data_IF_615554357770
#
_entry.id   IF_615554357770
#
_cell.length_a   1.000
_cell.length_b   1.000
_cell.length_c   1.000
_cell.angle_alpha   90.00
_cell.angle_beta   90.00
_cell.angle_gamma   90.00
#
_symmetry.space_group_name_H-M   'P 1'
#
loop_
_entity.id
_entity.type
_entity.pdbx_description
1 polymer ?
#
# COMPACT_ATOMS: atom_id res chain seq x y z
N UNK A 1 -10.28 -3.66 5.44
CA UNK A 1 -9.52 -2.38 5.82
C UNK A 1 -9.27 -1.85 4.51
N UNK A 2 -10.20 -0.37 4.11
CA UNK A 2 -9.88 -0.18 2.85
C UNK A 2 -8.26 0.86 3.27
N UNK A 3 -7.37 0.85 2.54
CA UNK A 3 -5.97 1.61 2.56
C UNK A 3 -6.55 3.39 1.90
N UNK A 4 -7.15 4.03 2.97
CA UNK A 4 -7.31 5.14 2.37
C UNK A 4 -6.09 5.58 1.80
N UNK A 5 -6.15 5.83 0.24
CA UNK A 5 -5.13 6.59 -0.78
C UNK A 5 -5.03 7.73 0.03
N UNK A 6 -3.92 7.48 0.49
CA UNK A 6 -3.12 9.21 1.12
C UNK A 6 -2.22 10.37 -0.49
N UNK A 7 -3.28 10.77 -0.71
CA UNK A 7 -3.00 11.48 -1.90
C UNK A 7 -1.50 12.91 -1.43
N UNK A 8 -0.50 11.84 -2.16
CA UNK A 8 0.50 12.72 -2.01
C UNK A 8 0.73 14.36 -2.05
N UNK A 9 1.41 14.91 -1.19
CA UNK A 9 1.34 16.26 -1.05
C UNK A 9 3.11 16.50 -1.42
N UNK A 10 3.26 17.34 -2.43
CA UNK A 10 4.70 17.78 -3.14
C UNK A 10 4.78 19.16 -2.49
N UNK A 11 5.70 19.51 -1.35
CA UNK A 11 6.03 20.59 -0.86
C UNK A 11 7.47 20.86 -1.11
N UNK A 12 7.52 21.90 -1.82
CA UNK A 12 9.42 22.22 -2.41
C UNK A 12 9.41 23.02 -0.68
N UNK A 13 10.01 22.30 -0.02
CA UNK A 13 11.04 22.64 1.21
C UNK A 13 12.54 21.89 0.76
N UNK A 14 13.48 22.98 1.19
CA UNK A 14 14.74 22.60 0.96
C UNK A 14 15.14 22.27 2.54
N UNK A 15 16.10 21.01 2.13
CA UNK A 15 16.45 21.01 3.70
C UNK A 15 17.59 22.34 4.39
N UNK A 16 17.46 21.78 5.25
CA UNK A 16 18.25 22.80 6.60
C UNK A 16 20.34 22.55 6.74
N UNK A 17 20.65 23.36 7.03
CA UNK A 17 22.39 23.42 6.68
C UNK A 17 22.56 21.74 7.10
N UNK A 18 22.13 22.07 8.83
CA UNK A 18 22.10 20.89 9.74
C UNK A 18 21.72 19.33 9.06
N UNK A 19 20.17 19.20 8.36
CA UNK A 19 19.94 18.18 7.71
C UNK A 19 20.60 17.56 6.49
N UNK A 20 21.31 18.83 5.79
CA UNK A 20 22.26 18.48 4.19
C UNK A 20 23.92 18.15 5.07
N UNK A 21 23.96 18.40 6.27
CA UNK A 21 25.33 17.77 6.66
C UNK A 21 25.27 16.33 7.28
N UNK A 22 23.96 16.37 7.96
CA UNK A 22 23.91 14.83 8.67
C UNK A 22 23.61 13.52 7.22
N UNK A 23 23.00 14.36 6.48
CA UNK A 23 22.54 13.68 5.49
C UNK A 23 24.10 13.11 4.41
N UNK A 24 25.09 14.12 4.33
CA UNK A 24 26.26 14.22 4.03
C UNK A 24 26.91 12.67 4.75
N UNK A 25 27.19 12.99 5.95
CA UNK A 25 27.63 12.39 7.20
C UNK A 25 27.19 10.52 7.29
N UNK A 26 26.16 10.96 7.05
CA UNK A 26 25.56 9.01 7.10
C UNK A 26 25.74 8.41 6.13
N UNK A 27 26.44 8.27 5.16
CA UNK A 27 27.21 7.62 4.45
C UNK A 27 25.99 6.25 3.59
N UNK A 28 24.82 6.89 2.84
CA UNK A 28 24.11 5.69 2.78
C UNK A 28 23.02 5.20 3.81
N UNK A 29 23.21 5.60 5.43
CA UNK A 29 22.39 5.48 6.12
C UNK A 29 21.09 6.35 6.45
N UNK A 30 20.25 6.20 6.96
CA UNK A 30 18.78 6.36 6.99
C UNK A 30 19.36 7.97 7.87
N UNK A 31 18.74 8.80 7.79
CA UNK A 31 18.84 10.25 8.85
C UNK A 31 17.28 9.59 9.92
N UNK A 32 17.48 9.72 10.88
CA UNK A 32 16.47 9.93 11.77
C UNK A 32 16.04 11.20 12.30
N UNK A 33 15.01 12.03 12.37
CA UNK A 33 14.73 13.13 13.11
C UNK A 33 13.61 13.10 14.13
N UNK A 34 13.75 13.74 15.01
CA UNK A 34 12.81 13.53 16.13
C UNK A 34 12.12 14.92 15.53
N UNK A 35 10.67 15.15 16.23
CA UNK A 35 9.95 16.29 16.25
C UNK A 35 10.07 16.37 18.14
N UNK A 36 10.25 17.71 18.22
CA UNK A 36 10.61 18.02 19.39
C UNK A 36 9.33 18.52 20.09
N UNK A 37 7.97 18.53 19.15
CA UNK A 37 6.73 18.58 19.70
C UNK A 37 6.06 17.50 20.79
N UNK A 38 5.87 16.74 18.96
CA UNK A 38 5.64 14.97 19.18
C UNK A 38 6.01 14.27 20.02
N UNK A 39 7.39 14.24 19.77
CA UNK A 39 8.29 13.49 20.09
C UNK A 39 8.54 12.24 19.21
N UNK A 40 8.15 12.09 18.10
CA UNK A 40 7.41 11.21 16.97
C UNK A 40 8.71 11.62 16.29
N UNK A 41 9.45 10.19 15.83
CA UNK A 41 10.64 9.95 15.03
C UNK A 41 10.30 10.04 13.60
N UNK A 42 10.47 10.92 12.64
CA UNK A 42 10.64 10.46 11.30
C UNK A 42 11.98 10.02 10.42
N UNK A 43 12.02 9.14 9.40
CA UNK A 43 13.16 8.70 9.01
C UNK A 43 13.34 9.62 7.30
N UNK A 44 14.80 10.49 7.02
CA UNK A 44 14.71 11.18 5.18
C UNK A 44 15.41 10.04 5.06
N UNK A 45 14.57 10.14 3.67
CA UNK A 45 15.48 9.01 2.56
C UNK A 45 15.35 9.84 1.80
N UNK A 46 16.44 9.49 1.13
CA UNK A 46 16.48 9.77 -0.79
C UNK A 46 15.16 9.43 -1.51
N UNK A 47 14.48 10.56 -2.13
CA UNK A 47 13.28 9.88 -3.14
C UNK A 47 13.84 9.01 -3.93
N UNK A 48 14.73 8.33 -4.42
CA UNK A 48 14.58 7.39 -5.07
C UNK A 48 14.92 6.35 -4.42
N UNK A 49 15.08 6.29 -3.22
CA UNK A 49 15.13 5.19 -1.96
C UNK A 49 13.79 4.70 -1.84
N UNK A 50 12.76 6.11 -1.49
CA UNK A 50 11.63 6.13 -1.14
C UNK A 50 10.14 5.61 -2.20
N UNK A 51 11.04 6.00 -3.41
CA UNK A 51 9.84 5.44 -4.67
C UNK A 51 10.28 3.96 -5.04
N UNK A 52 11.21 2.97 -4.51
CA UNK A 52 11.90 1.97 -4.47
C UNK A 52 10.86 1.26 -3.51
N UNK A 53 10.94 1.72 -1.98
CA UNK A 53 10.17 1.24 -1.23
C UNK A 53 8.73 1.16 -1.59
N UNK A 54 8.27 1.87 -2.29
CA UNK A 54 6.96 2.60 -2.38
C UNK A 54 6.31 1.50 -3.21
N UNK A 55 7.16 1.30 -4.65
CA UNK A 55 6.77 0.38 -5.77
C UNK A 55 6.72 -0.90 -5.33
N UNK A 56 7.74 -1.37 -3.70
CA UNK A 56 7.72 -2.48 -3.43
C UNK A 56 6.33 -3.18 -2.25
N UNK A 57 6.02 -2.09 -1.72
CA UNK A 57 5.36 -1.98 -0.41
C UNK A 57 3.68 -1.64 -0.49
N UNK A 58 3.31 -1.02 -1.53
CA UNK A 58 2.10 -0.37 -2.67
C UNK A 58 2.09 -0.73 -3.47
N UNK A 59 1.33 -1.74 -4.19
CA UNK A 59 0.40 -1.77 -5.23
C UNK A 59 -0.10 -0.85 -5.53
N UNK A 60 0.56 0.01 -6.46
CA UNK A 60 -0.18 1.50 -6.64
C UNK A 60 -1.36 1.30 -7.48
N UNK A 61 -1.67 0.14 -8.41
CA UNK A 61 -2.72 -0.64 -8.89
C UNK A 61 -4.01 -0.07 -8.20
N UNK A 62 -4.91 0.70 -8.65
CA UNK A 62 -6.01 0.54 -8.26
C UNK A 62 -6.71 -0.74 -8.11
N UNK A 63 -7.35 -1.31 -7.11
CA UNK A 63 -7.71 -2.44 -7.06
C UNK A 63 -9.05 -3.04 -8.51
N UNK A 64 -8.20 -3.76 -9.18
CA UNK A 64 -8.39 -3.74 -10.35
C UNK A 64 -9.74 -4.73 -10.23
N UNK A 65 -10.97 -4.61 -9.79
CA UNK A 65 -11.85 -6.00 -10.03
C UNK A 65 -11.88 -7.45 -10.48
N UNK A 66 -11.37 -6.55 -11.84
CA UNK A 66 -11.47 -8.07 -12.75
C UNK A 66 -10.41 -8.99 -12.62
N UNK A 67 -9.45 -8.09 -12.31
CA UNK A 67 -7.63 -9.19 -11.62
C UNK A 67 -8.32 -9.88 -10.41
N UNK A 68 -8.70 -8.92 -9.32
CA UNK A 68 -9.42 -9.25 -7.62
C UNK A 68 -10.06 -10.37 -8.10
N UNK A 69 -11.21 -10.54 -8.83
CA UNK A 69 -12.76 -11.28 -8.50
C UNK A 69 -12.07 -12.79 -9.47
N UNK A 70 -10.87 -12.42 -10.78
CA UNK A 70 -10.68 -13.20 -11.55
C UNK A 70 -10.12 -14.37 -10.54
N UNK A 71 -9.03 -13.70 -9.49
CA UNK A 71 -8.03 -14.43 -8.61
C UNK A 71 -9.05 -15.20 -7.55
N UNK A 72 -9.83 -14.68 -7.26
CA UNK A 72 -11.24 -14.84 -5.94
C UNK A 72 -12.10 -16.13 -6.29
N UNK A 73 -12.32 -15.89 -7.60
CA UNK A 73 -12.99 -17.13 -8.70
C UNK A 73 -12.25 -18.73 -8.34
N UNK A 74 -10.41 -18.05 -8.90
CA UNK A 74 -10.13 -19.31 -9.12
C UNK A 74 -9.49 -19.92 -7.53
N UNK A 75 -9.44 -19.15 -6.77
CA UNK A 75 -8.81 -19.94 -5.59
C UNK A 75 -10.53 -20.43 -4.54
N UNK A 76 -11.25 -19.54 -4.95
CA UNK A 76 -12.51 -20.69 -4.11
C UNK A 76 -13.40 -21.15 -4.81
N UNK A 77 -12.74 -22.05 -6.65
CA UNK A 77 -13.77 -23.07 -7.46
C UNK A 77 -13.85 -24.12 -6.70
N UNK A 78 -13.12 -24.65 -5.86
CA UNK A 78 -13.39 -25.85 -5.13
C UNK A 78 -14.67 -25.95 -4.34
N UNK A 79 -14.54 -24.48 -3.54
CA UNK A 79 -15.88 -24.31 -2.22
C UNK A 79 -17.47 -23.77 -3.58
N UNK A 80 -16.93 -23.32 -4.40
CA UNK A 80 -18.39 -22.85 -5.50
C UNK A 80 -19.02 -24.04 -6.10
N UNK A 81 -17.73 -25.32 -6.16
CA UNK A 81 -18.26 -26.47 -6.75
C UNK A 81 -18.64 -27.42 -5.85
N UNK A 82 -19.19 -26.92 -4.59
CA UNK A 82 -19.63 -27.64 -3.26
C UNK A 82 -20.92 -28.18 -3.87
N UNK A 83 -21.08 -29.60 -3.41
CA UNK A 83 -22.22 -29.77 -3.81
C UNK A 83 -23.86 -28.97 -2.88
N UNK A 84 -23.34 -28.20 -1.47
CA UNK A 84 -23.84 -27.38 -0.81
C UNK A 84 -24.11 -26.52 -1.49
N UNK A 85 -23.67 -25.81 -2.29
CA UNK A 85 -23.37 -24.47 -3.16
C UNK A 85 -24.23 -24.68 -4.56
N UNK A 86 -25.27 -25.97 -4.78
CA UNK A 86 -25.65 -26.60 -5.82
C UNK A 86 -27.11 -25.62 -5.92
N UNK A 87 -27.68 -25.43 -5.11
CA UNK A 87 -28.86 -24.57 -4.62
C UNK A 87 -28.89 -22.98 -5.22
N UNK A 88 -27.26 -22.57 -4.91
CA UNK A 88 -27.13 -20.99 -5.57
C UNK A 88 -26.82 -21.20 -6.94
N UNK A 89 -26.75 -22.32 -7.86
CA UNK A 89 -26.74 -22.04 -9.31
C UNK A 89 -27.98 -22.01 -9.80
N UNK A 90 -28.72 -22.75 -9.24
CA UNK A 90 -30.50 -22.75 -9.59
C UNK A 90 -31.31 -21.53 -8.64
N UNK A 91 -30.19 -20.49 -7.91
CA UNK A 91 -31.09 -19.57 -7.29
C UNK A 91 -32.53 -18.34 -8.23
N UNK A 92 -32.31 -18.30 -9.28
CA UNK A 92 -33.26 -17.61 -10.08
C UNK A 92 -34.25 -18.68 -10.09
N UNK A 93 -34.24 -19.91 -10.15
CA UNK A 93 -35.82 -20.97 -10.68
C UNK A 93 -36.22 -20.63 -9.16
N UNK A 94 -35.59 -20.85 -7.86
CA UNK A 94 -36.27 -20.41 -6.79
C UNK A 94 -36.95 -19.26 -6.39
N UNK A 95 -36.40 -18.06 -7.23
CA UNK A 95 -37.14 -16.88 -6.54
C UNK A 95 -38.64 -16.70 -7.42
N UNK A 96 -39.31 -17.76 -6.46
CA UNK A 96 -40.52 -17.23 -6.96
C UNK A 96 -41.32 -16.10 -6.15
#
# INVERSE_FOLDING_TARGET
MSLRQCKETNVNLELTEEERREVRQGNRNPVRLTDPDTQREYILLPAEVYDRLKSLLYDDGDFDPAVGYALTDEVMKEDWDDPKMADYDRYEEHKR
#
